data_IF_165355216457
#
_entry.id   IF_165355216457
#
_cell.length_a   1.000
_cell.length_b   1.000
_cell.length_c   1.000
_cell.angle_alpha   90.00
_cell.angle_beta   90.00
_cell.angle_gamma   90.00
#
_symmetry.space_group_name_H-M   'P 1'
#
loop_
_entity.id
_entity.type
_entity.pdbx_description
1 polymer ?
#
# COMPACT_ATOMS: atom_id res chain seq x y z
N UNK A 1 -20.84 12.13 7.90
CA UNK A 1 -21.60 11.77 6.38
C UNK A 1 -21.14 10.66 6.10
N UNK A 2 -21.76 9.32 5.90
CA UNK A 2 -20.47 8.46 5.33
C UNK A 2 -20.98 8.55 3.54
N UNK A 3 -19.79 9.05 3.20
CA UNK A 3 -19.30 9.24 1.23
C UNK A 3 -20.02 8.16 0.89
N UNK A 4 -21.32 8.45 0.03
CA UNK A 4 -22.33 7.30 -0.70
C UNK A 4 -20.83 6.71 -1.72
N UNK A 5 -20.29 5.37 -1.89
CA UNK A 5 -19.29 5.20 -2.61
C UNK A 5 -20.31 4.87 -4.04
N UNK A 6 -19.25 6.29 -5.01
CA UNK A 6 -20.11 5.69 -6.13
C UNK A 6 -19.30 4.42 -7.24
N UNK A 7 -19.77 4.26 -8.60
CA UNK A 7 -19.44 3.51 -9.55
C UNK A 7 -18.61 4.12 -10.26
N UNK A 8 -17.58 3.29 -10.18
CA UNK A 8 -16.20 3.72 -11.51
C UNK A 8 -16.73 3.22 -12.49
N UNK A 9 -17.20 3.75 -13.72
CA UNK A 9 -17.41 2.94 -15.26
C UNK A 9 -16.05 3.60 -16.26
N UNK A 10 -15.31 2.56 -17.02
CA UNK A 10 -14.43 2.81 -17.75
C UNK A 10 -15.14 2.61 -19.26
N UNK A 11 -15.27 3.04 -19.80
CA UNK A 11 -16.07 3.27 -21.57
C UNK A 11 -14.97 2.21 -22.18
N UNK A 12 -15.63 1.38 -23.46
CA UNK A 12 -15.00 0.69 -23.86
C UNK A 12 -13.44 1.88 -24.86
N UNK A 13 -12.24 1.21 -24.54
CA UNK A 13 -11.23 2.00 -24.82
C UNK A 13 -10.89 2.89 -24.82
N UNK A 14 -11.57 3.53 -23.56
CA UNK A 14 -10.92 4.42 -22.88
C UNK A 14 -9.81 3.94 -21.87
N UNK A 15 -9.06 5.24 -21.44
CA UNK A 15 -7.73 5.11 -20.56
C UNK A 15 -7.82 6.03 -19.91
N UNK A 16 -8.22 5.04 -18.33
CA UNK A 16 -8.31 5.91 -16.85
C UNK A 16 -6.97 6.54 -15.92
N UNK A 17 -6.14 7.16 -16.05
CA UNK A 17 -5.33 7.22 -15.09
C UNK A 17 -6.11 7.54 -13.72
N UNK A 18 -5.98 6.80 -12.45
CA UNK A 18 -6.86 6.85 -11.06
C UNK A 18 -5.47 7.50 -10.18
N UNK A 19 -5.50 8.80 -9.90
CA UNK A 19 -4.31 9.78 -9.41
C UNK A 19 -5.06 10.65 -8.25
N UNK A 20 -4.38 10.78 -6.94
CA UNK A 20 -4.89 11.58 -6.02
C UNK A 20 -5.28 13.40 -6.69
N UNK A 21 -4.00 13.20 -7.56
CA UNK A 21 -3.83 14.86 -8.32
C UNK A 21 -5.05 15.29 -9.75
N UNK A 22 -5.18 14.21 -9.93
CA UNK A 22 -6.67 14.16 -10.75
C UNK A 22 -7.78 15.07 -10.60
N UNK A 23 -8.42 16.01 -11.86
CA UNK A 23 -9.49 16.55 -11.08
C UNK A 23 -11.13 15.68 -10.84
N UNK A 24 -11.00 14.89 -12.07
CA UNK A 24 -11.93 13.87 -11.92
C UNK A 24 -12.37 13.29 -10.72
N UNK A 25 -11.16 12.80 -9.93
CA UNK A 25 -10.94 12.09 -8.69
C UNK A 25 -10.64 13.01 -7.59
N UNK A 26 -10.08 13.84 -7.20
CA UNK A 26 -10.13 14.89 -6.44
C UNK A 26 -10.62 14.67 -4.67
N UNK A 27 -11.90 14.55 -5.06
CA UNK A 27 -13.06 14.47 -4.31
C UNK A 27 -13.29 13.01 -3.72
N UNK A 28 -12.60 11.66 -4.29
CA UNK A 28 -12.87 10.91 -4.28
C UNK A 28 -11.61 10.54 -3.28
N UNK A 29 -10.93 10.98 -2.91
CA UNK A 29 -9.29 10.82 -2.88
C UNK A 29 -9.60 10.41 -1.14
N UNK A 30 -9.15 9.68 -0.52
CA UNK A 30 -8.86 9.40 0.87
C UNK A 30 -7.80 9.55 1.36
N UNK A 31 -7.60 10.20 2.19
CA UNK A 31 -5.89 10.61 2.83
C UNK A 31 -5.96 9.97 4.48
N UNK A 32 -4.75 8.91 4.93
CA UNK A 32 -4.85 8.19 5.70
C UNK A 32 -3.50 8.56 6.17
N UNK A 33 -3.52 8.60 7.80
CA UNK A 33 -1.71 9.51 8.20
C UNK A 33 -2.00 8.27 9.38
N UNK A 34 -1.14 6.80 9.06
CA UNK A 34 -1.27 5.97 10.35
C UNK A 34 -0.29 6.71 11.19
N UNK A 35 -0.08 6.47 12.45
CA UNK A 35 0.43 6.66 13.95
C UNK A 35 1.49 5.89 13.97
N UNK A 36 1.19 4.40 13.73
CA UNK A 36 1.86 3.43 14.04
C UNK A 36 2.15 2.16 12.93
N UNK A 37 3.29 1.65 13.24
CA UNK A 37 2.84 0.03 12.13
C UNK A 37 1.86 -0.34 11.62
N UNK A 38 1.44 -1.00 13.15
CA UNK A 38 0.40 -1.68 13.14
C UNK A 38 -0.45 -0.95 12.18
N UNK A 39 -1.04 0.22 12.50
CA UNK A 39 -1.78 1.10 11.67
C UNK A 39 -1.74 1.14 10.08
N UNK A 40 -0.65 0.86 9.63
CA UNK A 40 0.25 0.71 8.23
C UNK A 40 0.00 -0.91 7.91
N UNK A 41 0.34 -1.94 8.74
CA UNK A 41 0.00 -3.05 8.08
C UNK A 41 -1.91 -3.21 8.62
N UNK A 42 -2.76 -2.71 9.58
CA UNK A 42 -3.79 -3.16 8.93
C UNK A 42 -4.54 -2.25 7.28
N UNK A 43 -3.60 -1.59 7.06
CA UNK A 43 -4.59 -0.42 5.86
C UNK A 43 -3.61 -1.43 4.51
N UNK A 44 -2.28 -1.75 5.03
CA UNK A 44 -1.38 -2.40 3.29
C UNK A 44 -1.43 -3.81 3.72
N UNK A 45 -1.25 -4.49 5.06
CA UNK A 45 -1.15 -5.77 4.99
C UNK A 45 -2.06 -6.76 4.47
N UNK A 46 -1.71 -7.86 4.52
CA UNK A 46 -2.40 -8.91 3.62
C UNK A 46 -3.55 -8.73 4.30
N UNK A 47 -5.07 -9.21 3.69
CA UNK A 47 -6.13 -9.82 3.96
C UNK A 47 -5.93 -11.17 4.89
N UNK A 48 -6.26 -10.60 6.05
CA UNK A 48 -6.58 -12.42 7.13
C UNK A 48 -7.02 -14.02 6.43
N UNK A 49 -7.41 -13.62 5.21
CA UNK A 49 -8.10 -15.04 4.43
C UNK A 49 -7.55 -15.74 3.54
N UNK A 50 -6.12 -15.35 3.36
CA UNK A 50 -5.87 -16.09 1.96
C UNK A 50 -4.19 -16.48 2.24
N UNK A 51 -3.12 -16.34 3.03
CA UNK A 51 -1.94 -16.53 3.09
C UNK A 51 -1.56 -17.40 4.00
N UNK A 52 -0.99 -18.70 4.41
CA UNK A 52 -0.20 -19.57 4.68
C UNK A 52 0.99 -19.44 5.16
N UNK A 53 1.55 -18.26 3.93
CA UNK A 53 3.16 -18.54 3.94
C UNK A 53 3.13 -17.65 4.84
N UNK A 54 3.95 -17.93 5.97
CA UNK A 54 4.84 -16.82 7.40
C UNK A 54 5.90 -16.43 6.58
N UNK A 55 6.03 -15.14 6.10
CA UNK A 55 6.86 -14.34 6.08
C UNK A 55 7.90 -14.12 7.47
N UNK A 56 8.56 -15.19 7.68
CA UNK A 56 9.64 -14.56 8.74
C UNK A 56 10.67 -13.75 8.69
N UNK A 57 11.02 -12.67 9.41
CA UNK A 57 11.57 -11.97 9.58
C UNK A 57 12.85 -12.47 9.21
N UNK A 58 13.96 -11.49 8.16
CA UNK A 58 15.54 -12.13 7.97
C UNK A 58 16.19 -11.92 9.24
N UNK A 59 16.74 -13.34 9.57
CA UNK A 59 17.45 -13.25 10.43
C UNK A 59 18.51 -12.19 10.30
N UNK A 60 19.25 -11.69 8.98
CA UNK A 60 19.93 -10.31 9.36
C UNK A 60 19.37 -9.28 10.11
N UNK A 61 18.36 -9.21 10.16
CA UNK A 61 17.48 -7.75 10.75
C UNK A 61 17.34 -8.06 11.93
N UNK A 62 17.13 -9.08 12.75
CA UNK A 62 17.18 -9.58 14.22
C UNK A 62 18.33 -9.35 14.83
N UNK A 63 19.28 -9.36 14.13
CA UNK A 63 20.77 -9.50 14.50
C UNK A 63 21.66 -8.00 15.11
N UNK A 64 20.90 -6.86 14.34
CA UNK A 64 21.26 -6.03 14.77
C UNK A 64 20.63 -4.22 13.97
N UNK A 65 19.54 -4.92 14.69
CA UNK A 65 18.68 -3.19 14.56
C UNK A 65 18.89 -2.13 15.55
N UNK A 66 18.69 -0.91 14.42
CA UNK A 66 19.20 0.14 15.29
C UNK A 66 18.42 0.87 16.70
N UNK A 67 18.99 1.44 17.71
CA UNK A 67 18.26 2.05 18.34
C UNK A 67 17.50 2.78 17.66
N UNK A 68 15.86 2.99 18.15
CA UNK A 68 14.99 4.19 17.48
C UNK A 68 15.62 5.42 17.80
N UNK A 69 16.43 6.11 18.83
CA UNK A 69 17.26 7.01 18.50
C UNK A 69 18.29 7.02 17.42
N UNK A 70 18.87 6.31 16.60
CA UNK A 70 19.53 6.20 15.54
C UNK A 70 19.23 6.78 14.82
N UNK A 71 17.78 6.87 14.24
CA UNK A 71 16.66 7.77 13.12
C UNK A 71 17.23 8.61 13.59
N UNK A 72 17.09 9.74 14.44
CA UNK A 72 17.70 11.22 14.72
C UNK A 72 19.45 11.21 14.93
N UNK A 73 20.03 10.52 15.30
CA UNK A 73 21.36 10.37 14.68
C UNK A 73 22.21 11.90 14.23
N UNK A 74 22.94 12.63 15.38
CA UNK A 74 23.56 13.86 14.46
C UNK A 74 24.62 13.26 13.31
N UNK A 75 25.45 11.85 13.60
CA UNK A 75 26.17 11.35 12.45
C UNK A 75 24.61 11.16 10.85
N UNK A 76 25.14 12.00 9.87
CA UNK A 76 24.51 11.59 9.02
C UNK A 76 24.28 10.12 8.44
N UNK A 77 25.70 9.20 8.61
CA UNK A 77 25.83 8.44 7.89
C UNK A 77 25.44 7.33 8.97
N UNK A 78 24.83 7.31 10.31
CA UNK A 78 24.59 6.54 11.15
C UNK A 78 22.98 6.66 11.47
N UNK A 79 22.39 7.93 10.92
CA UNK A 79 20.73 8.21 10.44
C UNK A 79 20.70 7.75 9.31
N UNK A 80 21.24 7.75 8.04
CA UNK A 80 20.82 6.91 6.65
C UNK A 80 20.67 5.53 7.05
N UNK A 81 21.47 4.88 7.74
CA UNK A 81 21.87 3.63 7.90
C UNK A 81 20.72 2.76 8.26
N UNK A 82 20.17 3.82 10.02
CA UNK A 82 18.91 3.20 10.68
C UNK A 82 17.70 3.58 9.87
N UNK A 83 17.44 5.07 8.84
CA UNK A 83 16.84 4.70 8.27
C UNK A 83 16.27 3.70 7.55
N UNK A 84 17.22 2.60 6.67
CA UNK A 84 17.59 2.22 5.53
C UNK A 84 16.66 0.56 6.15
N UNK A 85 17.27 0.36 7.38
CA UNK A 85 17.13 -0.81 8.02
C UNK A 85 15.38 -0.41 8.36
N UNK A 86 15.40 0.69 9.02
CA UNK A 86 13.54 0.55 9.11
C UNK A 86 13.01 0.48 8.37
N UNK A 87 13.27 1.14 6.74
CA UNK A 87 12.58 0.74 5.71
C UNK A 87 12.64 -0.55 5.77
N UNK A 88 13.56 -1.59 6.08
CA UNK A 88 13.43 -3.00 5.58
C UNK A 88 12.49 -4.27 6.63
N UNK A 89 13.02 -3.28 7.73
CA UNK A 89 12.45 -3.90 9.04
C UNK A 89 10.77 -3.78 8.55
N UNK A 90 10.07 -2.39 8.35
CA UNK A 90 9.03 -1.93 8.13
C UNK A 90 8.09 -2.54 6.79
N UNK A 91 9.36 -3.08 5.67
CA UNK A 91 8.26 -3.76 4.83
C UNK A 91 8.20 -5.33 5.40
N UNK A 92 8.91 -5.71 5.89
CA UNK A 92 9.00 -7.51 6.57
C UNK A 92 7.75 -7.53 7.16
N UNK A 93 7.29 -6.19 7.90
CA UNK A 93 6.43 -6.21 8.89
C UNK A 93 5.30 -6.34 8.48
N UNK A 94 5.15 -5.16 7.49
CA UNK A 94 3.72 -5.03 6.63
C UNK A 94 3.20 -6.32 5.72
N UNK A 95 4.53 -7.14 5.07
CA UNK A 95 4.16 -8.25 4.58
C UNK A 95 3.50 -9.58 5.46
N UNK A 96 4.00 -9.49 6.52
CA UNK A 96 3.79 -10.41 7.05
C UNK A 96 2.54 -10.90 7.62
N UNK A 97 1.94 -11.95 7.40
CA UNK A 97 0.17 -12.08 7.85
C UNK A 97 -0.08 -12.42 9.15
N UNK A 98 1.05 -12.96 10.02
CA UNK A 98 1.48 -12.82 11.69
C UNK A 98 1.76 -11.79 12.29
N UNK A 99 2.32 -10.52 12.96
CA UNK A 99 3.00 -9.93 13.42
C UNK A 99 3.46 -9.98 14.69
N UNK A 100 3.06 -11.14 15.44
CA UNK A 100 3.44 -11.63 17.12
C UNK A 100 4.95 -11.57 16.62
N UNK A 101 5.82 -12.05 15.89
CA UNK A 101 7.34 -12.37 16.06
C UNK A 101 8.62 -10.85 15.81
N UNK A 102 7.22 -10.04 15.48
CA UNK A 102 7.60 -8.48 15.03
C UNK A 102 7.84 -7.53 16.08
N UNK A 103 6.90 -7.82 17.56
CA UNK A 103 6.59 -7.18 18.06
C UNK A 103 8.17 -6.37 19.21
N UNK A 104 9.07 -6.63 18.81
CA UNK A 104 10.47 -6.73 19.18
C UNK A 104 10.51 -5.29 18.54
N UNK A 105 10.21 -5.23 16.88
CA UNK A 105 10.69 -4.07 16.44
C UNK A 105 9.20 -3.05 16.28
N UNK A 106 8.36 -2.97 17.05
CA UNK A 106 7.50 -1.89 16.49
C UNK A 106 8.20 -0.79 17.55
N UNK A 107 8.77 -0.60 18.35
CA UNK A 107 9.30 0.98 18.90
C UNK A 107 10.16 1.58 17.69
N UNK A 108 10.88 0.50 17.22
CA UNK A 108 11.61 1.26 16.01
C UNK A 108 10.74 1.84 15.20
N UNK A 109 10.39 0.67 14.57
CA UNK A 109 8.91 1.11 13.43
C UNK A 109 7.93 1.93 13.76
N UNK A 110 7.62 2.68 14.93
CA UNK A 110 6.46 3.72 15.41
C UNK A 110 7.40 4.75 15.21
N UNK A 111 8.56 4.78 15.66
CA UNK A 111 9.44 6.12 15.91
C UNK A 111 9.78 6.43 14.23
N UNK A 112 10.14 5.32 13.82
CA UNK A 112 10.33 6.24 11.96
C UNK A 112 8.77 6.61 11.27
N UNK A 113 7.82 5.66 11.61
CA UNK A 113 6.33 6.25 11.27
C UNK A 113 6.44 7.71 11.64
N UNK A 114 6.30 8.15 13.28
CA UNK A 114 6.25 9.54 13.55
C UNK A 114 7.37 10.60 13.05
N UNK A 115 8.28 10.21 12.64
CA UNK A 115 9.43 10.84 12.19
C UNK A 115 8.98 10.93 10.57
N UNK A 116 8.75 9.95 9.70
CA UNK A 116 8.45 9.96 8.73
C UNK A 116 7.11 10.44 8.03
N UNK A 117 6.07 10.26 8.66
CA UNK A 117 4.65 11.04 8.49
C UNK A 117 4.21 10.67 7.19
N UNK A 118 3.78 9.26 6.83
CA UNK A 118 3.80 8.86 5.97
C UNK A 118 1.94 9.40 5.32
N UNK A 119 1.56 9.74 4.17
CA UNK A 119 0.30 10.00 4.03
C UNK A 119 -0.06 8.78 2.79
N UNK A 120 -0.83 7.81 3.03
CA UNK A 120 -1.89 7.15 2.21
C UNK A 120 -2.40 7.68 1.18
N UNK A 121 -2.87 7.53 0.02
CA UNK A 121 -4.04 8.32 -0.29
C UNK A 121 -4.63 6.57 -0.88
N UNK A 122 -6.28 6.77 -0.92
CA UNK A 122 -6.57 5.61 -1.26
C UNK A 122 -7.92 6.24 -1.55
N UNK A 123 -8.63 5.09 -2.11
CA UNK A 123 -9.92 5.47 -3.14
C UNK A 123 -10.71 4.10 -3.10
N UNK A 124 -12.06 4.64 -2.76
CA UNK A 124 -13.33 3.99 -1.95
C UNK A 124 -14.61 3.94 -3.36
N UNK A 125 -14.94 2.60 -4.04
CA UNK A 125 -15.92 2.89 -4.94
C UNK A 125 -16.72 1.56 -4.44
N UNK A 126 -17.65 2.03 -4.81
CA UNK A 126 -19.23 0.55 -4.53
C UNK A 126 -18.70 -0.29 -5.81
N UNK A 127 -18.69 -0.47 -7.41
CA UNK A 127 -18.10 -1.13 -8.40
C UNK A 127 -17.44 -0.09 -9.46
N UNK A 128 -16.49 -1.12 -9.73
CA UNK A 128 -15.49 -0.46 -10.87
C UNK A 128 -16.03 -1.43 -12.49
N UNK A 129 -16.10 -1.13 -12.64
CA UNK A 129 -16.78 -1.37 -14.76
C UNK A 129 -15.35 -1.30 -15.51
N UNK A 130 -14.87 -1.90 -16.12
CA UNK A 130 -14.16 -1.68 -17.31
C UNK A 130 -14.41 -2.51 -18.61
N UNK A 131 -14.68 -1.81 -19.21
CA UNK A 131 -15.20 -2.31 -20.42
C UNK A 131 -14.20 -2.87 -21.62
N UNK A 132 -14.54 -3.36 -22.25
CA UNK A 132 -13.85 -4.52 -23.31
C UNK A 132 -12.60 -2.84 -24.05
N UNK A 133 -11.42 -3.27 -24.40
CA UNK A 133 -10.05 -2.48 -24.66
C UNK A 133 -9.65 -1.80 -23.42
N UNK A 134 -10.55 -0.99 -22.79
CA UNK A 134 -10.62 -0.16 -21.57
C UNK A 134 -9.02 -0.38 -20.84
N UNK A 135 -8.85 0.54 -20.17
CA UNK A 135 -7.11 0.27 -19.05
C UNK A 135 -7.97 1.33 -18.32
N UNK A 136 -7.60 0.85 -16.84
CA UNK A 136 -7.57 1.31 -15.68
C UNK A 136 -6.10 1.54 -15.18
N UNK A 137 -5.45 2.69 -15.00
CA UNK A 137 -4.18 2.89 -14.49
C UNK A 137 -3.94 3.36 -12.76
N UNK A 138 -3.54 2.43 -12.17
CA UNK A 138 -3.20 3.05 -10.80
C UNK A 138 -1.98 3.63 -10.95
N UNK A 139 -1.82 5.29 -10.40
CA UNK A 139 -0.79 5.95 -10.27
C UNK A 139 0.59 5.37 -8.89
N UNK A 140 1.54 5.46 -9.26
CA UNK A 140 2.57 5.40 -8.03
C UNK A 140 1.90 5.88 -6.46
N UNK A 141 0.68 7.20 -6.37
CA UNK A 141 0.88 7.68 -5.71
C UNK A 141 -0.37 7.00 -5.05
N UNK A 142 -1.58 6.05 -5.82
CA UNK A 142 -2.72 5.83 -5.50
C UNK A 142 -1.89 4.27 -4.24
N UNK A 143 -2.16 4.21 -2.96
CA UNK A 143 -2.08 2.80 -2.40
C UNK A 143 -2.69 2.16 -1.46
N UNK A 144 -3.77 2.46 -1.91
CA UNK A 144 -5.40 1.95 -1.35
C UNK A 144 -6.33 1.55 -2.63
N UNK A 145 -6.87 0.89 -2.94
CA UNK A 145 -8.35 0.72 -4.09
C UNK A 145 -9.29 -0.13 -3.12
N UNK A 146 -10.36 0.38 -2.66
CA UNK A 146 -11.47 -0.17 -2.04
C UNK A 146 -12.72 -0.52 -3.01
N UNK A 147 -13.01 -1.82 -3.10
CA UNK A 147 -14.15 -1.86 -4.28
C UNK A 147 -15.33 -3.51 -3.38
N UNK A 148 -16.88 -2.71 -4.08
CA UNK A 148 -17.36 -3.88 -3.59
C UNK A 148 -17.44 -5.28 -4.74
N UNK A 149 -17.23 -4.73 -6.21
CA UNK A 149 -17.15 -5.95 -7.07
C UNK A 149 -16.00 -4.72 -8.26
N UNK A 150 -15.26 -5.41 -8.74
CA UNK A 150 -14.13 -5.18 -9.76
C UNK A 150 -15.01 -5.91 -10.89
N UNK A 151 -15.07 -5.68 -12.27
CA UNK A 151 -15.55 -6.33 -13.59
C UNK A 151 -14.52 -6.03 -14.75
N UNK A 152 -13.99 -6.71 -15.22
CA UNK A 152 -13.30 -6.49 -16.16
C UNK A 152 -13.96 -7.16 -17.77
N UNK A 153 -14.22 -7.01 -18.61
CA UNK A 153 -14.37 -7.41 -19.70
C UNK A 153 -13.88 -7.35 -20.79
N UNK A 154 -14.08 -8.43 -21.26
CA UNK A 154 -13.04 -8.78 -22.69
C UNK A 154 -11.63 -8.74 -22.24
N UNK A 155 -11.21 -7.34 -23.10
CA UNK A 155 -9.52 -6.93 -22.95
C UNK A 155 -9.76 -5.78 -21.74
N UNK A 156 -10.23 -5.74 -20.89
CA UNK A 156 -10.54 -4.65 -20.29
C UNK A 156 -9.40 -5.31 -19.26
N UNK A 157 -8.54 -4.19 -19.02
CA UNK A 157 -7.49 -4.39 -17.44
C UNK A 157 -7.15 -3.40 -16.84
N UNK A 158 -6.79 -3.58 -15.33
CA UNK A 158 -6.44 -2.87 -14.37
C UNK A 158 -4.80 -3.29 -14.75
N UNK A 159 -3.82 -1.95 -14.62
CA UNK A 159 -2.66 -1.65 -14.74
C UNK A 159 -2.11 -0.91 -12.96
N UNK A 160 -1.16 -1.44 -12.00
CA UNK A 160 -0.84 -0.97 -11.36
C UNK A 160 0.31 -0.23 -11.41
N UNK A 161 0.99 0.96 -11.92
CA UNK A 161 2.32 1.58 -11.62
C UNK A 161 3.07 1.46 -10.54
N UNK A 162 2.53 1.74 -9.64
CA UNK A 162 3.39 1.35 -8.31
C UNK A 162 2.27 0.75 -7.25
N UNK A 163 2.49 -0.16 -5.86
CA UNK A 163 2.30 -1.01 -5.31
C UNK A 163 1.14 -0.31 -4.19
N UNK A 164 0.00 -1.22 -4.66
CA UNK A 164 -1.35 -0.47 -4.72
C UNK A 164 -1.42 -2.26 -3.61
N UNK A 165 -2.14 -1.67 -2.61
CA UNK A 165 -3.39 -2.97 -1.92
C UNK A 165 -5.07 -2.36 -2.75
N UNK A 166 -5.18 -3.67 -3.35
CA UNK A 166 -6.67 -3.66 -3.56
C UNK A 166 -7.38 -4.85 -2.46
N UNK A 167 -8.47 -4.13 -2.23
CA UNK A 167 -9.49 -5.04 -1.58
C UNK A 167 -11.03 -4.79 -2.14
N UNK A 168 -11.75 -5.95 -2.72
CA UNK A 168 -12.71 -5.93 -3.50
C UNK A 168 -13.10 -7.66 -3.18
N UNK A 169 -14.75 -7.70 -2.85
CA UNK A 169 -15.53 -8.53 -2.18
C UNK A 169 -15.50 -9.25 -3.05
N UNK A 170 -15.48 -8.84 -5.38
CA UNK A 170 -15.54 -9.76 -6.17
C UNK A 170 -14.64 -9.12 -6.99
N UNK A 171 -13.63 -9.99 -7.74
CA UNK A 171 -13.09 -9.70 -8.88
C UNK A 171 -13.40 -10.47 -10.35
N UNK A 172 -13.51 -10.36 -11.11
CA UNK A 172 -13.94 -11.06 -12.43
C UNK A 172 -13.47 -10.75 -13.34
N UNK A 173 -13.32 -11.31 -14.90
CA UNK A 173 -12.60 -11.27 -15.70
C UNK A 173 -10.58 -11.20 -15.82
N UNK A 174 -9.98 -10.87 -16.41
CA UNK A 174 -8.59 -11.03 -16.36
C UNK A 174 -8.50 -10.36 -15.70
N UNK A 175 -8.02 -11.06 -14.50
CA UNK A 175 -6.83 -10.48 -13.07
C UNK A 175 -5.40 -10.39 -13.49
N UNK A 176 -5.43 -8.97 -13.23
CA UNK A 176 -3.71 -8.93 -13.41
C UNK A 176 -3.16 -9.71 -12.67
N UNK A 177 -2.07 -10.46 -13.22
CA UNK A 177 -1.17 -11.09 -12.34
C UNK A 177 -0.10 -10.26 -11.51
N UNK A 178 -0.75 -10.07 -10.26
CA UNK A 178 0.29 -9.42 -9.31
C UNK A 178 1.37 -10.53 -8.49
N UNK A 179 2.46 -10.08 -8.48
CA UNK A 179 2.99 -11.01 -7.44
C UNK A 179 2.95 -10.32 -6.48
N UNK A 180 2.39 -10.60 -5.54
CA UNK A 180 2.12 -10.36 -4.11
C UNK A 180 3.57 -9.37 -3.42
N UNK A 181 5.02 -10.05 -4.25
CA UNK A 181 6.24 -9.68 -3.22
C UNK A 181 6.49 -8.13 -4.22
N UNK A 182 5.84 -7.47 -4.79
CA UNK A 182 6.11 -6.54 -5.97
C UNK A 182 4.94 -5.19 -4.91
N UNK A 183 4.36 -5.24 -4.08
CA UNK A 183 2.73 -4.56 -4.27
C UNK A 183 3.23 -3.85 -2.74
N UNK A 184 3.78 -4.87 -1.56
CA UNK A 184 3.85 -3.92 -0.54
C UNK A 184 5.25 -3.29 -0.57
N UNK A 185 6.11 -3.50 -1.14
CA UNK A 185 7.17 -3.30 -1.36
C UNK A 185 7.97 -1.75 -1.84
N UNK A 186 6.79 -1.19 -2.28
CA UNK A 186 7.41 0.46 -2.69
C UNK A 186 6.24 1.95 -2.38
N UNK A 187 5.20 0.84 -1.38
CA UNK A 187 4.48 1.82 -0.75
C UNK A 187 4.92 2.10 -0.05
N UNK A 188 5.32 1.79 0.82
CA UNK A 188 5.90 2.48 2.08
C UNK A 188 6.95 3.28 1.82
N UNK A 189 7.80 3.16 0.48
CA UNK A 189 9.01 3.54 -0.12
C UNK A 189 8.70 5.17 -0.29
N UNK A 190 7.36 4.75 -1.43
CA UNK A 190 6.22 6.26 -2.17
C UNK A 190 6.13 6.99 -1.33
N UNK A 191 5.55 6.35 0.24
CA UNK A 191 4.51 7.30 1.18
C UNK A 191 5.70 8.55 1.81
N UNK A 192 6.77 7.85 1.50
CA UNK A 192 8.02 8.57 2.68
C UNK A 192 9.22 9.58 1.81
N UNK A 193 9.22 9.15 0.39
CA UNK A 193 9.98 10.09 -0.42
C UNK A 193 9.06 11.33 -0.51
N UNK A 194 7.50 11.71 -0.31
CA UNK A 194 6.86 12.54 -0.96
C UNK A 194 5.96 12.89 0.41
N UNK A 195 7.03 14.04 0.78
CA UNK A 195 6.41 13.82 2.08
C UNK A 195 5.38 15.56 1.90
#
# INVERSE_FOLDING_TARGET
>A
MAQQAQNLVIDSDECVNLTPESPRFKDLVQQFRPRSIAEVHRLLGPSASGSTERCCMPSALTANLPSPDALMSEDPQERTRARMQAVTAARAYVQAADTRDFKHVEPLLDRFIEISKPVLHGFQFADIDIANGATLTLTYNVHLLYAAAIRMHGTGRMVCKGPTTIRASSVSGRIPVFRPSDVAQVSLANAIRNP
#
